data_IF_816934579884
#
_entry.id   IF_816934579884
#
_cell.length_a   1.000
_cell.length_b   1.000
_cell.length_c   1.000
_cell.angle_alpha   90.00
_cell.angle_beta   90.00
_cell.angle_gamma   90.00
#
_symmetry.space_group_name_H-M   'P 1'
#
loop_
_entity.id
_entity.type
_entity.pdbx_description
1 polymer ?
#
# COMPACT_ATOMS: atom_id res chain seq x y z
N UNK A 1 -22.15 9.18 10.02
CA UNK A 1 -20.77 10.05 9.92
C UNK A 1 -20.75 9.75 8.63
N UNK A 2 -20.91 10.74 7.48
CA UNK A 2 -20.29 10.60 6.53
C UNK A 2 -18.87 10.30 5.85
N UNK A 3 -18.89 9.25 5.10
CA UNK A 3 -17.34 8.92 4.63
C UNK A 3 -16.88 9.99 4.04
N UNK A 4 -16.01 10.80 4.29
CA UNK A 4 -15.32 12.16 3.59
C UNK A 4 -15.18 11.68 2.45
N UNK A 5 -15.30 12.81 1.42
CA UNK A 5 -15.13 12.38 0.10
C UNK A 5 -13.51 11.89 -0.27
N UNK A 6 -13.38 10.11 -0.95
CA UNK A 6 -12.29 10.06 -1.08
C UNK A 6 -11.61 11.08 -2.02
N UNK A 7 -10.83 11.24 -2.10
CA UNK A 7 -9.55 11.55 -2.93
C UNK A 7 -8.57 10.67 -3.25
N UNK A 8 -8.99 10.54 -4.32
CA UNK A 8 -8.27 9.78 -5.52
C UNK A 8 -6.72 10.75 -4.93
N UNK A 9 -6.15 9.66 -4.93
CA UNK A 9 -4.34 8.55 -5.02
C UNK A 9 -3.80 8.81 -6.39
N UNK A 10 -2.50 9.42 -6.97
CA UNK A 10 -2.28 8.07 -7.90
C UNK A 10 -1.71 6.82 -7.93
N UNK A 11 -1.39 6.53 -6.57
CA UNK A 11 -1.38 4.77 -6.13
C UNK A 11 -2.54 4.18 -6.37
N UNK A 12 -3.67 4.57 -6.80
CA UNK A 12 -4.81 3.68 -6.62
C UNK A 12 -5.01 3.39 -7.83
N UNK A 13 -4.47 3.56 -9.27
CA UNK A 13 -4.58 2.80 -10.45
C UNK A 13 -3.62 2.05 -10.34
N UNK A 14 -2.94 2.03 -9.34
CA UNK A 14 -1.44 0.66 -9.65
C UNK A 14 -1.98 -0.24 -8.15
N UNK A 15 -2.90 -0.22 -7.56
CA UNK A 15 -3.18 -0.89 -6.50
C UNK A 15 -3.48 -2.86 -6.98
N UNK A 16 -4.29 -2.49 -7.92
CA UNK A 16 -5.32 -4.21 -8.58
C UNK A 16 -3.76 -4.79 -8.82
N UNK A 17 -2.70 -4.06 -9.54
CA UNK A 17 -1.45 -4.94 -10.06
C UNK A 17 -0.50 -5.12 -9.04
N UNK A 18 -0.72 -4.91 -7.85
CA UNK A 18 0.62 -4.74 -7.13
C UNK A 18 -0.27 -6.13 -6.24
N UNK A 19 -1.55 -5.81 -5.77
CA UNK A 19 -2.02 -6.93 -5.08
C UNK A 19 -2.19 -8.23 -5.59
N UNK A 20 -2.37 -8.35 -7.11
CA UNK A 20 -2.15 -9.66 -8.12
C UNK A 20 -0.79 -10.13 -7.72
N UNK A 21 0.33 -9.16 -8.22
CA UNK A 21 1.50 -9.91 -8.06
C UNK A 21 1.95 -10.29 -7.09
N UNK A 22 1.78 -9.70 -5.43
CA UNK A 22 1.55 -10.21 -4.25
C UNK A 22 0.92 -11.71 -3.88
N UNK A 23 -0.11 -11.68 -4.62
CA UNK A 23 -0.88 -12.98 -4.43
C UNK A 23 -0.07 -14.25 -5.44
N UNK A 24 0.03 -13.63 -6.12
CA UNK A 24 0.90 -15.12 -7.52
C UNK A 24 2.33 -15.30 -7.09
N UNK A 25 3.17 -14.42 -6.72
CA UNK A 25 4.59 -14.47 -6.70
C UNK A 25 4.89 -14.02 -5.79
N UNK A 26 4.11 -13.39 -4.40
CA UNK A 26 4.52 -13.04 -3.05
C UNK A 26 5.85 -11.67 -3.58
N UNK A 27 6.12 -11.29 -4.26
CA UNK A 27 6.97 -9.94 -4.40
C UNK A 27 6.18 -8.76 -4.96
N UNK A 28 6.56 -7.47 -5.03
CA UNK A 28 5.86 -6.48 -5.96
C UNK A 28 7.32 -5.39 -5.08
N UNK A 29 7.65 -4.64 -6.46
CA UNK A 29 8.10 -3.24 -6.74
C UNK A 29 7.25 -2.30 -7.37
N UNK A 30 6.99 -1.24 -5.73
CA UNK A 30 5.78 -0.43 -6.55
C UNK A 30 7.04 1.14 -6.30
N UNK A 31 7.16 1.34 -7.55
CA UNK A 31 7.46 3.35 -8.11
C UNK A 31 6.56 3.62 -8.53
N UNK A 32 6.34 4.63 -7.12
CA UNK A 32 5.84 6.12 -7.16
C UNK A 32 6.11 7.45 -7.20
N UNK A 33 5.92 8.74 -7.64
CA UNK A 33 5.89 9.80 -7.28
C UNK A 33 6.28 10.24 -5.71
N UNK A 34 6.72 11.01 -5.45
CA UNK A 34 6.30 11.65 -3.67
C UNK A 34 5.17 12.22 -3.19
N UNK A 35 4.35 11.86 -2.94
CA UNK A 35 2.48 12.29 -2.35
C UNK A 35 2.03 11.42 -2.95
N UNK A 36 2.37 10.28 -3.60
CA UNK A 36 1.20 9.51 -4.90
C UNK A 36 0.36 8.54 -3.85
N UNK A 37 0.76 8.79 -2.20
CA UNK A 37 0.06 8.05 -1.63
C UNK A 37 0.39 6.67 -1.32
N UNK A 38 1.29 6.15 -1.77
CA UNK A 38 1.98 4.90 -1.29
C UNK A 38 1.91 4.19 0.16
N UNK A 39 2.93 5.08 0.87
CA UNK A 39 2.66 4.61 2.22
C UNK A 39 1.58 4.55 3.47
N UNK A 40 0.37 5.33 2.67
CA UNK A 40 -0.96 5.38 3.20
C UNK A 40 -1.52 4.34 2.56
N UNK A 41 -1.88 4.32 1.24
CA UNK A 41 -3.33 3.33 1.08
C UNK A 41 -2.45 2.36 0.82
N UNK A 42 -1.16 1.73 0.15
CA UNK A 42 -0.83 0.17 -0.38
C UNK A 42 -0.97 -0.59 1.21
N UNK A 43 -0.62 -0.10 2.42
CA UNK A 43 -0.84 -0.86 3.59
C UNK A 43 -1.99 -1.21 3.94
N UNK A 44 -3.07 -0.22 3.86
CA UNK A 44 -4.57 -0.35 4.11
C UNK A 44 -5.28 -1.33 2.97
N UNK A 45 -4.96 -1.30 1.89
CA UNK A 45 -5.30 -2.27 0.63
C UNK A 45 -4.88 -3.43 0.99
N UNK A 46 -3.79 -3.90 1.58
CA UNK A 46 -3.25 -5.00 1.91
C UNK A 46 -3.54 -5.89 2.84
N UNK A 47 -4.44 -4.98 4.23
CA UNK A 47 -5.05 -5.45 5.08
C UNK A 47 -6.65 -6.26 4.35
N UNK A 48 -7.11 -5.73 2.95
CA UNK A 48 -7.98 -6.86 2.81
C UNK A 48 -7.66 -8.06 1.79
N UNK A 49 -6.35 -8.24 1.37
CA UNK A 49 -6.23 -9.41 0.93
C UNK A 49 -5.92 -10.72 1.61
N UNK A 50 -6.21 -11.44 0.55
CA UNK A 50 -7.19 -12.86 1.10
C UNK A 50 -5.83 -13.85 1.59
N UNK A 51 -4.58 -13.20 0.87
CA UNK A 51 -3.58 -14.29 1.61
C UNK A 51 -3.14 -13.77 3.08
N UNK A 52 -3.74 -12.68 3.22
CA UNK A 52 -2.97 -11.73 4.53
C UNK A 52 -3.45 -12.85 5.77
N UNK A 53 -4.84 -13.19 5.54
CA UNK A 53 -5.68 -13.87 6.59
C UNK A 53 -4.94 -13.09 8.52
N UNK A 54 -5.05 -13.84 9.12
CA UNK A 54 -4.29 -13.43 10.68
C UNK A 54 -2.94 -12.98 10.91
N UNK A 55 -2.23 -12.80 9.50
CA UNK A 55 -0.83 -12.52 9.95
C UNK A 55 -0.61 -10.92 9.84
N UNK A 56 0.12 -10.30 9.73
CA UNK A 56 0.26 -9.03 10.62
C UNK A 56 1.22 -8.40 9.52
N UNK A 57 1.39 -6.85 8.92
CA UNK A 57 1.75 -6.39 8.08
C UNK A 57 3.18 -6.05 8.97
N UNK A 58 4.21 -5.82 8.64
CA UNK A 58 5.58 -4.99 8.97
C UNK A 58 6.10 -4.32 8.08
N UNK A 59 6.15 -2.79 8.45
CA UNK A 59 6.32 -1.60 7.51
C UNK A 59 7.31 -1.23 8.20
N UNK A 60 8.34 -1.17 7.24
CA UNK A 60 9.76 -0.69 7.43
C UNK A 60 9.93 0.75 6.99
N UNK A 61 10.27 1.98 7.46
CA UNK A 61 10.07 3.00 6.94
C UNK A 61 11.91 3.26 7.17
N UNK A 62 12.78 4.32 6.28
CA UNK A 62 13.86 4.39 6.43
C UNK A 62 14.29 5.62 8.12
N UNK A 63 14.73 4.66 8.67
CA UNK A 63 14.96 5.84 9.93
C UNK A 63 15.55 7.46 9.42
N UNK A 64 14.95 8.71 9.96
CA UNK A 64 15.51 9.89 9.97
C UNK A 64 16.65 10.16 10.45
N UNK A 65 17.95 10.50 9.47
CA UNK A 65 18.76 10.54 10.05
C UNK A 65 18.87 12.21 10.44
N UNK A 66 19.54 12.42 11.70
CA UNK A 66 19.43 13.41 12.44
C UNK A 66 20.42 13.86 11.69
N UNK A 67 20.77 15.46 11.53
CA UNK A 67 21.39 16.24 11.28
C UNK A 67 21.64 17.17 12.03
#
# INVERSE_FOLDING_TARGET
MAKPPETVLPVDEVLPAVLGALAETGAAVLVAPPGAGKTTRVPIALLGAGWLGNRKIVMLEPRRIAA
#
